data_IF_559490925275
#
_entry.id   IF_559490925275
#
_cell.length_a   1.000
_cell.length_b   1.000
_cell.length_c   1.000
_cell.angle_alpha   90.00
_cell.angle_beta   90.00
_cell.angle_gamma   90.00
#
_symmetry.space_group_name_H-M   'P 1'
#
loop_
_entity.id
_entity.type
_entity.pdbx_description
1 polymer ?
#
# COMPACT_ATOMS: atom_id res chain seq x y z
N UNK A 1 9.67 27.09 -2.19
CA UNK A 1 10.95 26.81 -0.79
C UNK A 1 10.40 25.60 -1.44
N UNK A 2 11.84 25.04 -1.45
CA UNK A 2 12.19 23.91 -1.82
C UNK A 2 12.44 23.00 -0.63
N UNK A 3 11.45 22.14 -0.26
CA UNK A 3 11.26 21.17 1.04
C UNK A 3 12.63 20.25 1.09
N UNK A 4 13.06 20.19 1.91
CA UNK A 4 14.43 19.25 1.94
C UNK A 4 14.00 18.15 2.98
N UNK A 5 13.91 16.74 2.10
CA UNK A 5 13.99 16.01 2.80
C UNK A 5 14.29 15.69 3.96
N UNK A 6 14.15 15.06 4.78
CA UNK A 6 14.55 14.73 6.45
C UNK A 6 14.61 13.10 6.39
N UNK A 7 14.76 12.45 7.23
CA UNK A 7 15.48 11.34 7.85
C UNK A 7 14.47 11.37 9.06
N UNK A 8 14.28 10.05 8.82
CA UNK A 8 13.46 9.76 10.44
C UNK A 8 13.94 7.80 10.46
N UNK A 9 14.29 7.92 11.88
CA UNK A 9 15.38 6.71 12.34
C UNK A 9 14.62 6.32 13.53
N UNK A 10 14.12 4.86 13.48
CA UNK A 10 13.64 4.35 14.97
C UNK A 10 13.91 2.85 14.81
N UNK A 11 14.74 2.18 15.26
CA UNK A 11 14.49 0.76 15.56
C UNK A 11 15.63 0.20 14.62
N UNK A 12 16.87 0.96 14.15
CA UNK A 12 17.69 0.49 13.26
C UNK A 12 17.03 0.66 11.72
N UNK A 13 16.05 1.35 11.24
CA UNK A 13 15.18 0.97 10.36
C UNK A 13 15.32 2.89 9.89
N UNK A 14 15.63 3.31 8.83
CA UNK A 14 15.34 4.54 8.65
C UNK A 14 13.80 4.67 7.27
N UNK A 15 13.45 5.59 7.63
CA UNK A 15 12.52 5.96 6.04
C UNK A 15 12.40 7.63 5.88
N UNK A 16 12.47 8.33 4.50
CA UNK A 16 13.16 9.95 3.99
C UNK A 16 11.45 10.10 3.83
N UNK A 17 11.44 11.21 4.81
CA UNK A 17 9.71 12.27 4.41
C UNK A 17 10.78 13.56 3.61
N UNK A 18 9.65 13.93 2.94
CA UNK A 18 9.46 15.48 2.23
C UNK A 18 8.19 15.92 2.72
N UNK A 19 8.02 16.90 3.29
CA UNK A 19 7.14 17.66 3.74
C UNK A 19 6.69 19.07 2.92
N UNK A 20 5.78 19.25 2.19
CA UNK A 20 5.11 20.60 2.14
C UNK A 20 3.92 20.55 1.99
N UNK A 21 3.39 22.02 1.39
CA UNK A 21 1.94 22.47 1.47
C UNK A 21 1.43 23.43 2.84
N UNK A 22 0.19 23.61 3.19
CA UNK A 22 -0.31 24.38 3.88
C UNK A 22 -0.17 24.03 5.26
N UNK A 23 0.11 25.01 6.32
CA UNK A 23 0.54 24.37 7.67
C UNK A 23 -1.30 24.61 8.37
N UNK A 24 -1.90 23.57 7.92
CA UNK A 24 -3.26 23.58 7.83
C UNK A 24 -3.20 22.74 9.11
N UNK A 25 -3.93 22.19 10.47
CA UNK A 25 -3.72 21.26 11.07
C UNK A 25 -4.32 19.47 10.61
N UNK A 26 -4.33 19.95 9.35
CA UNK A 26 -4.56 18.82 8.46
C UNK A 26 -3.68 17.86 7.46
N UNK A 27 -3.15 16.79 8.17
CA UNK A 27 -2.17 15.97 7.26
C UNK A 27 -1.96 15.11 6.47
N UNK A 28 -1.55 14.94 5.26
CA UNK A 28 -1.68 13.59 4.25
C UNK A 28 -0.34 13.46 4.12
N UNK A 29 -0.65 11.82 4.35
CA UNK A 29 0.76 11.10 4.35
C UNK A 29 0.29 10.15 2.85
N UNK A 30 1.44 10.46 1.61
CA UNK A 30 1.59 9.10 0.71
C UNK A 30 2.23 7.99 1.29
N UNK A 31 1.75 6.68 0.84
CA UNK A 31 3.20 5.35 0.73
C UNK A 31 3.14 5.27 -0.20
N UNK A 32 4.15 4.78 -1.25
CA UNK A 32 4.48 4.68 -2.29
C UNK A 32 4.13 3.00 -2.06
N UNK A 33 4.04 2.34 -3.60
CA UNK A 33 4.18 0.89 -3.78
C UNK A 33 5.58 -0.02 -3.87
N UNK A 34 6.07 -0.91 -4.01
CA UNK A 34 6.92 -2.10 -4.50
C UNK A 34 7.90 -1.13 -5.32
N UNK A 35 9.19 -1.43 -5.65
CA UNK A 35 9.83 -0.64 -6.63
C UNK A 35 9.65 1.04 -6.67
N UNK A 36 8.83 1.31 -6.00
CA UNK A 36 8.86 2.53 -6.50
C UNK A 36 9.34 3.74 -5.38
N UNK A 37 9.16 4.92 -5.01
CA UNK A 37 9.69 6.01 -4.23
C UNK A 37 8.78 6.98 -4.16
N UNK A 38 8.95 8.30 -3.25
CA UNK A 38 7.93 9.32 -3.11
C UNK A 38 7.74 9.90 -4.24
N UNK A 39 8.22 9.99 -5.18
CA UNK A 39 8.44 10.89 -6.46
C UNK A 39 7.06 10.65 -7.43
N UNK A 40 6.71 8.65 -7.23
CA UNK A 40 5.65 8.01 -7.78
C UNK A 40 4.33 8.60 -7.52
N UNK A 41 4.22 9.45 -6.28
CA UNK A 41 2.64 9.84 -5.83
C UNK A 41 2.69 11.65 -5.97
N UNK A 42 4.08 12.13 -6.36
CA UNK A 42 4.00 13.12 -6.46
C UNK A 42 3.03 13.70 -7.01
N UNK A 43 3.03 14.21 -8.34
CA UNK A 43 1.33 14.29 -9.26
C UNK A 43 0.36 14.24 -8.72
N UNK A 44 -0.07 13.38 -7.42
CA UNK A 44 -0.97 13.29 -6.84
C UNK A 44 -1.13 14.03 -5.64
N UNK A 45 0.12 14.07 -4.91
CA UNK A 45 0.66 14.55 -3.66
C UNK A 45 0.20 16.03 -3.70
N UNK A 46 1.05 16.56 -4.57
CA UNK A 46 1.14 18.17 -4.97
C UNK A 46 -0.37 19.05 -5.06
N UNK A 47 -1.40 17.99 -5.29
CA UNK A 47 -2.80 18.60 -5.52
C UNK A 47 -3.46 19.17 -4.51
N UNK A 48 -3.10 18.24 -2.86
CA UNK A 48 -3.57 18.60 -1.94
C UNK A 48 -2.59 19.66 -1.10
N UNK A 49 -1.77 20.46 -1.49
CA UNK A 49 -0.58 21.51 -1.04
C UNK A 49 -1.32 22.21 -0.63
N UNK A 50 -2.52 23.09 -1.49
CA UNK A 50 -3.61 24.68 -0.88
C UNK A 50 -4.11 23.89 0.69
N UNK A 51 -4.68 22.60 0.97
CA UNK A 51 -5.49 22.30 1.92
C UNK A 51 -4.48 21.38 3.19
N UNK A 52 -3.31 20.91 3.09
CA UNK A 52 -3.10 20.25 3.39
C UNK A 52 -1.78 20.26 3.64
N UNK A 53 -1.16 19.87 4.83
CA UNK A 53 0.55 19.47 4.95
C UNK A 53 0.53 17.82 4.87
N UNK A 54 0.94 17.98 3.60
CA UNK A 54 1.65 16.40 2.29
C UNK A 54 2.59 15.71 3.00
N UNK A 55 2.42 14.70 3.43
CA UNK A 55 3.75 13.92 3.46
C UNK A 55 4.18 13.17 2.35
N UNK A 56 5.46 13.08 1.49
CA UNK A 56 5.78 12.14 0.78
C UNK A 56 6.80 11.24 1.58
N UNK A 57 6.33 9.89 1.61
CA UNK A 57 7.43 9.16 2.56
C UNK A 57 8.20 7.86 1.20
N UNK A 58 9.55 8.16 1.15
CA UNK A 58 10.46 6.77 0.73
C UNK A 58 10.55 5.66 2.15
N UNK A 59 9.91 4.94 1.93
CA UNK A 59 9.95 3.60 2.87
C UNK A 59 11.46 3.00 2.47
N UNK A 60 11.63 2.13 3.96
CA UNK A 60 12.93 1.63 4.21
C UNK A 60 12.91 0.43 2.93
N UNK A 61 14.43 0.82 2.32
CA UNK A 61 14.30 0.04 1.16
C UNK A 61 14.42 0.22 -0.51
N UNK A 62 13.76 2.21 -0.23
CA UNK A 62 13.25 2.76 -1.75
C UNK A 62 13.46 3.57 -1.18
N UNK A 63 13.63 4.44 -2.84
CA UNK A 63 14.05 6.12 -2.71
C UNK A 63 15.37 5.96 -2.21
N UNK A 64 15.40 7.23 -1.26
CA UNK A 64 16.63 7.76 -0.55
C UNK A 64 16.89 6.92 0.99
N UNK A 65 15.85 6.31 1.35
CA UNK A 65 15.74 5.46 2.36
C UNK A 65 16.52 3.97 1.84
N UNK A 66 17.89 3.48 3.16
CA UNK A 66 18.69 2.43 3.32
C UNK A 66 17.63 1.13 3.04
N UNK A 67 18.00 0.46 3.27
CA UNK A 67 17.47 -1.29 3.65
C UNK A 67 17.37 -1.52 4.91
N UNK A 68 15.77 -1.96 5.05
CA UNK A 68 15.66 -2.35 6.28
C UNK A 68 15.92 -3.39 7.25
N UNK A 69 16.61 -3.97 8.23
CA UNK A 69 16.88 -4.58 8.69
C UNK A 69 16.40 -6.28 8.50
N UNK A 70 16.91 -7.27 8.49
CA UNK A 70 16.71 -8.58 8.14
C UNK A 70 15.36 -8.95 8.76
N UNK A 71 14.47 -9.76 7.85
CA UNK A 71 13.41 -10.36 8.96
C UNK A 71 12.01 -9.53 8.92
N UNK A 72 12.30 -8.40 8.23
CA UNK A 72 11.07 -7.54 7.97
C UNK A 72 10.29 -8.04 7.49
N UNK A 73 8.76 -7.41 7.81
CA UNK A 73 7.26 -7.72 7.27
C UNK A 73 6.74 -6.15 7.27
N UNK A 74 5.73 -6.09 6.44
CA UNK A 74 4.56 -5.01 6.66
C UNK A 74 4.43 -4.81 8.23
N UNK A 75 4.12 -5.45 9.30
CA UNK A 75 4.18 -5.00 10.87
C UNK A 75 4.91 -4.00 10.93
N UNK A 76 6.30 -4.57 10.82
CA UNK A 76 7.53 -3.59 10.97
C UNK A 76 7.77 -2.21 10.46
N UNK A 77 7.43 -2.28 9.03
CA UNK A 77 6.93 -0.90 8.19
C UNK A 77 5.72 0.17 9.03
N UNK A 78 4.80 -0.87 9.17
CA UNK A 78 3.91 -0.25 10.09
C UNK A 78 4.27 0.36 11.27
N UNK A 79 5.09 -0.23 12.21
CA UNK A 79 5.56 0.16 13.28
C UNK A 79 6.45 1.25 13.22
N UNK A 80 7.51 1.30 12.06
CA UNK A 80 8.11 2.66 12.06
C UNK A 80 7.42 3.62 11.87
N UNK A 81 6.38 3.66 10.37
CA UNK A 81 5.37 4.47 10.01
C UNK A 81 4.59 5.18 11.31
N UNK A 82 4.31 4.28 12.01
CA UNK A 82 3.34 4.89 12.95
C UNK A 82 4.19 5.21 14.16
N UNK A 83 5.52 5.00 14.34
CA UNK A 83 6.55 5.83 15.30
C UNK A 83 6.32 7.60 14.45
N UNK A 84 6.34 7.69 13.45
CA UNK A 84 6.78 9.18 12.69
C UNK A 84 5.45 9.61 12.51
N UNK A 85 4.31 9.01 12.65
CA UNK A 85 3.33 9.61 12.81
C UNK A 85 3.36 10.50 14.32
N UNK A 86 3.31 9.81 14.95
CA UNK A 86 3.25 10.14 16.73
C UNK A 86 4.42 11.14 16.97
N UNK A 87 5.36 10.68 16.44
CA UNK A 87 6.39 11.67 16.98
C UNK A 87 6.45 13.25 15.68
N UNK A 88 6.22 13.17 15.04
CA UNK A 88 6.07 14.50 13.52
C UNK A 88 5.02 15.01 13.20
N UNK A 89 3.70 14.49 13.53
CA UNK A 89 2.62 14.58 13.31
C UNK A 89 1.77 15.30 14.43
N UNK A 90 1.38 16.15 14.45
CA UNK A 90 0.57 16.32 15.64
C UNK A 90 -1.33 16.99 14.87
N UNK A 91 -2.26 16.43 15.17
CA UNK A 91 -3.61 16.38 14.26
C UNK A 91 -3.70 15.25 13.56
N UNK A 92 -5.03 15.20 13.23
CA UNK A 92 -5.72 14.66 11.89
C UNK A 92 -4.90 14.24 10.64
N UNK A 93 -5.19 12.51 10.52
CA UNK A 93 -4.22 12.41 9.89
C UNK A 93 -4.61 11.38 8.53
N UNK A 94 -4.48 11.89 7.14
CA UNK A 94 -5.28 11.20 6.12
C UNK A 94 -4.09 10.28 5.90
N UNK A 95 -3.91 8.97 5.49
CA UNK A 95 -3.03 8.12 5.00
C UNK A 95 -4.11 7.49 3.47
N UNK A 96 -2.75 7.74 2.47
CA UNK A 96 -2.64 7.54 1.12
C UNK A 96 -1.72 6.43 0.58
N UNK A 97 -2.09 4.99 0.70
CA UNK A 97 -1.54 3.62 0.65
C UNK A 97 -1.16 3.17 -0.88
N UNK A 98 -0.63 3.35 -2.08
CA UNK A 98 -0.39 2.53 -2.93
C UNK A 98 0.01 1.27 -2.87
N UNK A 99 -0.50 0.20 -3.37
CA UNK A 99 -0.17 -1.01 -3.59
C UNK A 99 0.77 -1.54 -2.09
N UNK A 100 1.68 -1.73 -2.30
CA UNK A 100 2.90 -2.15 -1.35
C UNK A 100 2.31 -1.28 -0.04
N UNK A 101 2.43 0.18 -0.18
CA UNK A 101 2.27 1.08 0.74
C UNK A 101 0.79 0.87 1.22
N UNK A 102 -0.20 0.65 0.85
CA UNK A 102 -1.66 0.11 1.24
C UNK A 102 -1.91 -0.99 1.95
N UNK A 103 -0.12 -1.62 1.54
CA UNK A 103 -0.38 -3.06 2.63
C UNK A 103 -0.07 -2.37 3.99
N UNK A 104 0.86 -1.11 4.14
CA UNK A 104 1.45 -0.75 5.47
C UNK A 104 0.24 0.05 6.21
N UNK A 105 -0.70 0.92 5.00
CA UNK A 105 -1.58 1.42 5.54
C UNK A 105 -2.75 0.62 5.94
N UNK A 106 -3.44 -0.58 5.34
CA UNK A 106 -3.94 -1.76 6.20
C UNK A 106 -3.73 -2.12 7.70
N UNK A 107 -2.53 -2.55 7.59
CA UNK A 107 -1.94 -2.70 9.07
C UNK A 107 -1.89 -1.69 10.05
N UNK A 108 -1.58 -0.13 9.81
CA UNK A 108 -1.45 0.89 10.45
C UNK A 108 -3.33 1.37 11.12
N UNK A 109 -4.15 1.38 10.14
CA UNK A 109 -5.51 1.37 10.05
C UNK A 109 -6.24 0.56 11.22
N UNK A 110 -5.50 -0.71 10.79
CA UNK A 110 -5.81 -1.96 11.72
C UNK A 110 -6.00 -1.69 13.68
N UNK A 111 -5.07 -0.59 14.01
CA UNK A 111 -4.35 -0.10 14.94
C UNK A 111 -5.22 0.77 15.54
N UNK A 112 -6.46 1.32 14.91
CA UNK A 112 -7.21 1.83 15.25
C UNK A 112 -6.93 3.33 16.06
N UNK A 113 -4.92 4.11 15.71
CA UNK A 113 -4.71 5.37 16.29
C UNK A 113 -5.77 6.20 16.50
N UNK A 114 -6.06 6.93 17.15
CA UNK A 114 -6.73 8.15 17.12
C UNK A 114 -6.42 9.28 16.41
N UNK A 115 -5.35 9.38 15.97
CA UNK A 115 -4.65 10.64 15.00
C UNK A 115 -5.44 10.04 13.63
N UNK A 116 -5.67 9.40 13.26
CA UNK A 116 -5.99 8.42 11.95
C UNK A 116 -7.42 8.59 11.59
N UNK A 117 -7.62 9.98 10.76
CA UNK A 117 -9.00 9.94 10.48
C UNK A 117 -9.58 9.76 9.30
N UNK A 118 -8.45 9.08 8.60
CA UNK A 118 -9.16 8.51 7.32
C UNK A 118 -8.13 7.55 6.06
N UNK A 119 -8.44 6.77 5.38
CA UNK A 119 -7.40 6.14 4.52
C UNK A 119 -7.66 6.02 3.32
N UNK A 120 -6.90 6.06 2.39
CA UNK A 120 -7.07 5.67 1.10
C UNK A 120 -6.46 4.81 0.55
N UNK A 121 -6.96 3.25 -0.18
CA UNK A 121 -6.24 2.49 -0.95
C UNK A 121 -6.13 2.70 -1.94
N UNK A 122 -4.89 2.35 -2.73
CA UNK A 122 -5.49 2.37 -4.34
C UNK A 122 -4.33 1.13 -4.63
N UNK A 123 -5.54 0.61 -5.44
CA UNK A 123 -4.76 -0.78 -6.19
C UNK A 123 -4.29 -1.64 -4.86
N UNK A 124 -4.43 -1.95 -4.17
CA UNK A 124 -3.75 -2.55 -2.57
C UNK A 124 -4.07 -4.07 -2.82
N UNK A 125 -2.96 -5.06 -2.62
CA UNK A 125 -3.28 -6.45 -2.51
C UNK A 125 -3.18 -6.69 -1.17
N UNK A 126 -3.20 -8.07 -0.97
CA UNK A 126 -3.26 -8.64 0.57
C UNK A 126 -4.02 -9.66 0.49
N UNK A 127 -4.90 -9.96 0.49
CA UNK A 127 -6.25 -10.55 0.59
C UNK A 127 -6.25 -11.97 -0.27
N UNK A 128 -6.13 -12.65 0.45
CA UNK A 128 -6.43 -14.48 -0.42
C UNK A 128 -7.14 -14.11 -1.46
N UNK A 129 -6.90 -14.76 -2.84
CA UNK A 129 -7.69 -15.13 -3.64
C UNK A 129 -8.29 -16.50 -3.24
N UNK A 130 -9.83 -16.58 -3.24
CA UNK A 130 -10.02 -18.08 -3.25
C UNK A 130 -9.64 -19.58 -4.07
N UNK A 131 -9.34 -20.24 -3.21
CA UNK A 131 -8.58 -21.78 -3.43
C UNK A 131 -9.24 -21.69 -4.87
N UNK A 132 -10.89 -21.84 -4.72
CA UNK A 132 -11.32 -22.03 -6.44
C UNK A 132 -11.64 -21.52 -7.35
N UNK A 133 -10.58 -20.05 -7.42
CA UNK A 133 -10.76 -18.93 -8.56
C UNK A 133 -9.85 -19.67 -9.33
N UNK A 134 -9.97 -19.39 -10.61
CA UNK A 134 -8.57 -19.48 -11.54
C UNK A 134 -7.59 -19.05 -11.59
N UNK A 135 -7.11 -17.57 -11.25
CA UNK A 135 -6.37 -17.50 -10.13
C UNK A 135 -5.71 -18.32 -9.59
N UNK A 136 -6.41 -18.76 -8.02
CA UNK A 136 -6.26 -19.43 -7.02
C UNK A 136 -5.92 -20.79 -7.66
N UNK A 137 -6.35 -21.58 -8.43
CA UNK A 137 -5.87 -22.84 -9.35
C UNK A 137 -4.56 -22.53 -9.63
N UNK A 138 -4.33 -21.82 -10.64
CA UNK A 138 -3.21 -21.39 -11.38
C UNK A 138 -2.29 -21.20 -10.40
N UNK A 139 -2.00 -19.99 -9.24
CA UNK A 139 -1.32 -20.13 -8.14
C UNK A 139 -0.85 -21.31 -7.33
N UNK A 140 -1.81 -22.04 -7.48
CA UNK A 140 -1.44 -23.91 -6.56
C UNK A 140 -0.58 -24.22 -7.58
N UNK A 141 -1.22 -24.60 -8.73
CA UNK A 141 -0.44 -25.26 -9.57
C UNK A 141 1.21 -24.66 -9.94
N UNK A 142 1.33 -23.29 -9.92
CA UNK A 142 3.07 -23.15 -10.14
C UNK A 142 3.67 -23.15 -8.63
N UNK A 143 3.14 -23.01 -6.95
CA UNK A 143 2.95 -24.06 -5.92
C UNK A 143 4.06 -24.76 -6.00
N UNK A 144 2.91 -26.06 -6.16
CA UNK A 144 3.10 -27.39 -6.40
C UNK A 144 4.29 -27.45 -7.37
N UNK A 145 4.39 -27.18 -8.54
CA UNK A 145 5.47 -27.03 -9.77
C UNK A 145 6.55 -26.82 -8.88
N UNK A 146 6.42 -25.57 -7.93
CA UNK A 146 8.24 -24.67 -7.32
C UNK A 146 8.12 -26.36 -6.17
N UNK A 147 7.47 -26.31 -5.46
CA UNK A 147 8.17 -27.79 -4.52
C UNK A 147 8.55 -28.70 -5.12
N UNK A 148 7.77 -29.23 -5.90
CA UNK A 148 8.23 -30.88 -6.68
C UNK A 148 9.90 -30.14 -7.33
N UNK A 149 10.00 -29.09 -7.92
CA UNK A 149 11.43 -29.14 -8.86
C UNK A 149 12.50 -28.84 -7.30
N UNK A 150 12.10 -28.36 -6.08
CA UNK A 150 12.88 -28.41 -4.76
C UNK A 150 13.41 -29.97 -4.14
N UNK A 151 11.94 -30.75 -4.09
CA UNK A 151 11.86 -32.27 -3.99
C UNK A 151 13.18 -32.84 -5.10
N UNK A 152 12.82 -32.37 -6.05
CA UNK A 152 13.80 -33.48 -7.49
C UNK A 152 14.64 -32.63 -7.83
N UNK A 153 15.43 -31.49 -6.65
CA UNK A 153 16.89 -30.58 -7.19
C UNK A 153 17.77 -31.66 -7.34
N UNK A 154 18.68 -32.81 -7.01
CA UNK A 154 19.36 -33.90 -6.97
C UNK A 154 19.37 -34.37 -8.69
N UNK A 155 17.82 -34.66 -9.14
CA UNK A 155 17.33 -35.02 -10.35
C UNK A 155 17.40 -34.18 -12.00
N UNK A 156 16.69 -32.84 -11.58
CA UNK A 156 16.59 -31.75 -12.18
C UNK A 156 17.74 -31.09 -12.41
N UNK A 157 18.92 -30.67 -11.50
CA UNK A 157 19.44 -29.32 -11.45
C UNK A 157 19.06 -28.35 -11.23
N UNK A 158 20.10 -27.03 -10.36
CA UNK A 158 19.70 -26.10 -10.42
C UNK A 158 19.02 -25.03 -11.84
N UNK A 159 18.99 -25.56 -12.73
CA UNK A 159 18.60 -24.81 -14.01
C UNK A 159 17.23 -24.87 -14.15
N UNK A 160 16.43 -25.97 -13.76
CA UNK A 160 14.54 -26.09 -13.67
C UNK A 160 14.21 -25.46 -12.39
N UNK A 161 14.92 -24.81 -11.68
CA UNK A 161 14.32 -24.14 -10.29
C UNK A 161 14.53 -22.50 -10.61
N UNK A 162 15.50 -22.57 -11.55
CA UNK A 162 16.27 -20.92 -12.38
C UNK A 162 15.32 -20.73 -13.26
N UNK A 163 15.00 -21.67 -14.53
CA UNK A 163 13.96 -21.64 -15.08
C UNK A 163 12.41 -21.07 -14.94
N UNK A 164 11.99 -22.09 -14.13
CA UNK A 164 10.79 -21.79 -13.04
C UNK A 164 10.62 -20.41 -12.81
N UNK A 165 11.44 -19.94 -12.25
CA UNK A 165 11.71 -18.61 -11.32
C UNK A 165 11.76 -17.93 -12.66
N UNK A 166 12.23 -17.91 -13.61
CA UNK A 166 12.25 -16.93 -15.11
C UNK A 166 11.13 -16.80 -15.33
N UNK A 167 9.87 -17.66 -15.40
CA UNK A 167 8.98 -17.98 -16.26
C UNK A 167 7.65 -17.80 -15.50
N UNK A 168 7.62 -17.92 -14.33
CA UNK A 168 6.55 -17.63 -13.35
C UNK A 168 6.81 -16.77 -12.18
N UNK A 169 8.07 -16.01 -11.95
CA UNK A 169 8.54 -15.06 -10.98
C UNK A 169 7.63 -13.77 -11.75
N UNK A 170 7.32 -12.90 -10.67
CA UNK A 170 7.09 -11.38 -11.50
C UNK A 170 8.34 -10.63 -11.46
N UNK A 171 8.22 -9.25 -12.10
CA UNK A 171 9.12 -8.36 -12.32
C UNK A 171 9.75 -8.10 -11.26
N UNK A 172 8.57 -7.45 -10.18
CA UNK A 172 9.30 -7.32 -8.94
C UNK A 172 10.17 -8.44 -8.22
N UNK A 173 9.63 -9.13 -8.33
CA UNK A 173 10.74 -11.11 -7.93
C UNK A 173 11.89 -11.01 -8.40
N UNK A 174 11.78 -10.67 -9.89
CA UNK A 174 12.97 -10.72 -10.47
C UNK A 174 14.48 -9.14 -10.14
N UNK A 175 13.79 -8.05 -9.87
CA UNK A 175 14.55 -6.93 -9.84
C UNK A 175 14.43 -6.38 -8.04
N UNK A 176 13.97 -7.46 -7.30
CA UNK A 176 13.60 -7.39 -5.87
C UNK A 176 15.50 -7.61 -5.03
N UNK A 177 16.33 -7.72 -5.92
CA UNK A 177 17.79 -7.86 -5.20
C UNK A 177 17.76 -8.48 -3.89
N UNK A 178 18.61 -7.74 -3.02
CA UNK A 178 18.98 -8.11 -1.80
C UNK A 178 17.44 -8.07 -0.86
N UNK A 179 15.99 -7.35 -1.41
CA UNK A 179 15.18 -7.35 -0.60
C UNK A 179 13.85 -8.33 -1.17
N UNK A 180 14.49 -9.68 -1.83
CA UNK A 180 13.76 -10.53 -2.41
C UNK A 180 12.98 -11.65 -1.52
N UNK A 181 13.83 -11.78 0.15
CA UNK A 181 12.99 -12.11 1.15
C UNK A 181 11.85 -11.80 1.76
N UNK A 182 12.30 -10.58 1.56
CA UNK A 182 11.43 -9.28 2.44
C UNK A 182 9.86 -9.20 1.27
N UNK A 183 10.19 -9.08 -0.04
CA UNK A 183 9.31 -9.44 -0.88
C UNK A 183 8.37 -10.62 -0.81
N UNK A 184 8.97 -12.10 -0.75
CA UNK A 184 8.42 -13.28 -1.10
C UNK A 184 7.77 -12.96 0.38
N UNK A 185 7.77 -12.67 1.36
CA UNK A 185 7.31 -12.45 2.93
C UNK A 185 5.81 -11.50 2.53
N UNK A 186 5.68 -10.51 2.47
CA UNK A 186 5.27 -9.36 1.93
C UNK A 186 4.14 -10.05 1.09
N UNK A 187 4.55 -10.83 -0.21
CA UNK A 187 3.50 -11.19 -1.19
C UNK A 187 2.62 -12.44 -0.79
N UNK A 188 3.18 -12.75 0.63
CA UNK A 188 2.59 -13.95 1.21
C UNK A 188 1.66 -13.48 2.53
N UNK A 189 2.07 -12.74 3.01
CA UNK A 189 0.92 -11.80 4.18
C UNK A 189 -0.90 -11.89 3.72
N UNK A 190 -1.22 -12.16 4.83
CA UNK A 190 -3.03 -11.99 4.54
C UNK A 190 -2.88 -11.34 5.70
N UNK A 191 -3.94 -10.04 5.02
CA UNK A 191 -4.58 -8.91 5.50
C UNK A 191 -6.15 -9.07 6.26
N UNK A 192 -6.38 -10.33 5.86
CA UNK A 192 -7.76 -10.35 5.95
C UNK A 192 -8.42 -9.41 7.10
N UNK A 193 -7.80 -9.94 8.58
CA UNK A 193 -8.00 -9.85 9.73
C UNK A 193 -7.73 -8.65 10.34
N UNK A 194 -6.79 -7.71 9.65
CA UNK A 194 -6.36 -6.31 9.72
C UNK A 194 -7.77 -5.33 9.05
N UNK A 195 -7.94 -6.00 7.87
CA UNK A 195 -8.73 -5.41 7.07
C UNK A 195 -10.50 -5.22 7.93
N UNK A 196 -10.24 -6.22 8.49
CA UNK A 196 -11.50 -6.11 9.75
C UNK A 196 -11.48 -5.78 10.78
N UNK A 197 -10.06 -4.87 11.19
CA UNK A 197 -10.09 -4.03 12.56
C UNK A 197 -10.38 -2.59 12.28
N UNK A 198 -10.06 -2.35 11.11
CA UNK A 198 -10.21 -1.01 10.52
C UNK A 198 -11.35 -0.46 10.98
N UNK A 199 -11.80 0.71 11.53
CA UNK A 199 -12.83 1.66 11.97
C UNK A 199 -12.86 2.59 11.48
N UNK A 200 -11.68 3.01 11.06
CA UNK A 200 -11.96 4.71 10.43
C UNK A 200 -12.71 4.88 9.09
N UNK A 201 -12.86 5.63 8.51
CA UNK A 201 -13.63 5.86 6.76
C UNK A 201 -12.48 5.34 5.57
N UNK A 202 -12.63 4.71 5.07
CA UNK A 202 -11.92 4.09 3.90
C UNK A 202 -12.37 3.92 2.23
N UNK A 203 -11.56 4.99 1.36
CA UNK A 203 -11.49 4.64 -0.20
C UNK A 203 -11.13 4.01 -0.51
N UNK A 204 -11.85 3.06 -1.31
CA UNK A 204 -10.72 2.19 -2.00
C UNK A 204 -10.75 2.77 -3.18
N UNK A 205 -9.77 2.95 -4.04
CA UNK A 205 -9.54 3.21 -5.66
C UNK A 205 -8.64 2.47 -6.05
N UNK A 206 -9.38 1.89 -7.22
CA UNK A 206 -9.26 0.64 -8.63
C UNK A 206 -8.97 1.09 -9.53
N UNK A 207 -8.12 0.90 -10.59
CA UNK A 207 -8.14 0.57 -12.09
C UNK A 207 -9.09 -0.75 -12.30
N UNK A 208 -10.31 -0.72 -13.29
CA UNK A 208 -10.54 -1.76 -13.79
C UNK A 208 -10.18 -2.73 -14.75
N UNK A 209 -8.98 -2.13 -15.38
CA UNK A 209 -8.04 -2.86 -15.88
C UNK A 209 -6.79 -3.30 -15.28
N UNK A 210 -6.31 -3.08 -13.88
CA UNK A 210 -5.05 -3.47 -12.95
C UNK A 210 -5.39 -5.31 -13.24
N UNK A 211 -3.94 -5.90 -13.50
CA UNK A 211 -3.81 -6.72 -14.18
C UNK A 211 -3.06 -7.41 -13.01
N UNK A 212 -2.25 -6.43 -12.13
CA UNK A 212 -1.25 -6.94 -10.63
C UNK A 212 -2.14 -7.06 -9.61
N UNK A 213 -2.98 -6.27 -9.11
CA UNK A 213 -4.38 -6.29 -8.22
C UNK A 213 -5.64 -6.42 -8.56
N UNK A 214 -5.94 -7.32 -9.54
CA UNK A 214 -7.29 -7.34 -10.20
C UNK A 214 -8.31 -6.70 -9.39
N UNK A 215 -9.43 -6.19 -10.03
CA UNK A 215 -10.38 -5.32 -9.13
C UNK A 215 -11.24 -6.09 -8.45
N UNK A 216 -11.14 -7.58 -8.41
CA UNK A 216 -12.32 -8.58 -7.01
C UNK A 216 -11.62 -8.37 -6.08
N UNK A 217 -10.32 -7.87 -5.56
CA UNK A 217 -9.27 -7.35 -4.58
C UNK A 217 -10.29 -6.09 -3.95
N UNK A 218 -10.74 -5.15 -4.70
CA UNK A 218 -11.51 -3.89 -4.24
C UNK A 218 -12.97 -4.71 -4.09
N UNK A 219 -13.57 -5.08 -4.70
CA UNK A 219 -14.54 -5.84 -4.22
C UNK A 219 -14.71 -6.81 -2.82
N UNK A 220 -13.79 -7.43 -2.46
CA UNK A 220 -13.45 -7.93 -1.73
C UNK A 220 -13.02 -7.51 -0.20
N UNK A 221 -11.92 -6.52 -0.41
CA UNK A 221 -12.30 -5.15 0.89
C UNK A 221 -13.28 -4.30 1.31
N UNK A 222 -13.71 -3.57 0.29
CA UNK A 222 -15.27 -3.43 0.29
C UNK A 222 -16.14 -4.24 1.52
N UNK A 223 -16.29 -5.29 0.90
CA UNK A 223 -17.34 -6.31 1.37
C UNK A 223 -16.68 -6.80 2.87
N UNK A 224 -15.64 -6.82 3.10
CA UNK A 224 -14.95 -7.23 4.34
C UNK A 224 -15.22 -6.36 5.13
N UNK A 225 -14.86 -5.03 5.18
CA UNK A 225 -15.20 -3.84 5.55
C UNK A 225 -16.07 -3.36 6.20
N UNK A 226 -17.33 -3.16 5.39
CA UNK A 226 -18.33 -2.97 5.52
C UNK A 226 -19.07 -3.99 6.46
N UNK A 227 -19.17 -4.88 6.56
CA UNK A 227 -19.24 -6.10 7.41
C UNK A 227 -18.73 -6.00 8.69
N UNK A 228 -18.02 -5.53 8.85
CA UNK A 228 -17.41 -5.58 10.33
C UNK A 228 -17.40 -3.96 10.97
N UNK A 229 -18.13 -2.91 10.17
CA UNK A 229 -19.00 -1.25 10.34
C UNK A 229 -18.05 -0.53 9.76
N UNK A 230 -17.32 -0.94 9.08
CA UNK A 230 -15.97 0.13 8.44
C UNK A 230 -17.53 1.07 6.96
N UNK A 231 -16.89 2.11 7.48
CA UNK A 231 -17.66 3.03 5.92
C UNK A 231 -16.88 3.38 5.09
N UNK A 232 -16.66 2.12 4.10
CA UNK A 232 -15.96 2.06 3.30
C UNK A 232 -16.30 2.55 1.77
N UNK A 233 -16.31 3.07 0.72
CA UNK A 233 -16.58 2.99 -0.25
C UNK A 233 -15.57 2.66 -1.12
N UNK A 234 -16.21 2.64 -2.76
CA UNK A 234 -15.32 2.13 -3.64
C UNK A 234 -15.62 2.89 -4.94
N UNK A 235 -14.39 3.26 -5.51
CA UNK A 235 -14.09 4.10 -6.89
C UNK A 235 -13.51 3.28 -7.96
N UNK A 236 -14.26 2.75 -8.96
CA UNK A 236 -13.37 2.30 -9.52
C UNK A 236 -13.26 2.95 -10.74
N UNK A 237 -12.35 3.07 -11.52
CA UNK A 237 -11.39 4.39 -12.24
C UNK A 237 -12.00 3.25 -13.80
N UNK A 238 -12.51 3.47 -14.58
CA UNK A 238 -12.59 2.86 -15.96
C UNK A 238 -11.31 3.19 -16.83
N UNK A 239 -10.88 1.82 -17.24
CA UNK A 239 -9.19 1.81 -18.30
C UNK A 239 -8.24 2.27 -17.89
N UNK A 240 -8.31 2.35 -16.52
CA UNK A 240 -7.03 2.56 -15.53
C UNK A 240 -6.63 1.44 -14.85
N UNK A 241 -4.85 1.32 -14.94
CA UNK A 241 -4.21 0.17 -14.75
C UNK A 241 -4.05 0.41 -12.86
N UNK A 242 -3.10 -0.51 -12.58
CA UNK A 242 -2.53 -0.38 -11.49
C UNK A 242 -1.83 1.17 -10.90
N UNK A 243 -1.46 1.47 -12.16
CA UNK A 243 -1.16 3.20 -11.95
C UNK A 243 -2.12 4.35 -12.09
N UNK A 244 -3.38 3.92 -11.38
CA UNK A 244 -4.23 4.39 -11.73
C UNK A 244 -4.00 6.42 -11.54
N UNK A 245 -3.06 6.25 -10.53
CA UNK A 245 -2.35 7.99 -10.52
C UNK A 245 -1.50 8.22 -11.62
N UNK A 246 -1.31 7.61 -12.59
CA UNK A 246 -0.11 8.24 -13.77
C UNK A 246 -0.91 9.06 -14.62
N UNK A 247 0.27 10.32 -14.72
CA UNK A 247 -0.74 11.44 -16.11
C UNK A 247 -1.59 11.88 -15.56
N UNK A 248 -2.69 11.89 -16.59
CA UNK A 248 -4.04 12.42 -15.70
C UNK A 248 -4.74 12.09 -15.10
N UNK A 249 -4.43 10.47 -14.56
CA UNK A 249 -4.98 9.82 -13.34
C UNK A 249 -4.56 10.76 -12.26
N UNK A 250 -3.22 11.06 -12.12
CA UNK A 250 -3.28 11.81 -10.54
C UNK A 250 -4.16 13.31 -10.60
N UNK A 251 -4.90 13.83 -11.22
CA UNK A 251 -6.10 14.93 -11.36
C UNK A 251 -6.60 14.55 -10.90
N UNK A 252 -7.73 12.99 -11.57
CA UNK A 252 -9.18 12.50 -11.05
C UNK A 252 -8.64 12.26 -9.86
N UNK A 253 -8.04 10.95 -9.40
CA UNK A 253 -7.69 10.55 -8.02
C UNK A 253 -7.51 11.75 -7.24
N UNK A 254 -7.42 12.62 -7.19
CA UNK A 254 -7.30 13.74 -6.21
C UNK A 254 -8.51 14.12 -6.48
N UNK A 255 -9.51 14.27 -7.09
CA UNK A 255 -10.34 15.08 -7.31
C UNK A 255 -11.51 14.13 -6.51
N UNK A 256 -11.28 12.68 -6.97
CA UNK A 256 -12.37 11.37 -6.18
C UNK A 256 -11.86 11.85 -4.96
N UNK A 257 -10.55 12.04 -4.58
CA UNK A 257 -10.35 11.80 -2.85
C UNK A 257 -11.10 13.39 -2.33
N UNK A 258 -11.25 14.36 -2.66
CA UNK A 258 -11.44 15.39 -2.46
C UNK A 258 -12.74 15.37 -2.32
N UNK A 259 -13.74 15.35 -2.97
CA UNK A 259 -15.45 14.65 -3.03
C UNK A 259 -15.41 13.50 -2.17
N UNK A 260 -14.79 12.97 -1.56
CA UNK A 260 -15.27 11.77 -0.62
C UNK A 260 -14.73 12.37 0.97
N UNK A 261 -13.82 13.37 0.99
CA UNK A 261 -13.15 13.82 2.06
C UNK A 261 -14.45 15.08 2.67
N UNK A 262 -14.22 15.40 2.22
CA UNK A 262 -16.24 16.96 1.76
C UNK A 262 -16.91 16.13 2.75
N UNK A 263 -17.60 14.96 2.03
CA UNK A 263 -18.45 14.06 2.30
C UNK A 263 -18.17 13.69 3.68
N UNK A 264 -17.23 12.83 4.36
CA UNK A 264 -16.85 12.16 5.29
C UNK A 264 -16.39 13.36 6.21
N UNK A 265 -16.08 14.77 6.62
CA UNK A 265 -16.36 15.35 7.17
C UNK A 265 -17.45 16.05 7.47
N UNK A 266 -18.25 16.27 6.39
CA UNK A 266 -19.57 16.79 6.82
C UNK A 266 -20.43 15.95 7.66
N UNK A 267 -20.11 14.54 7.49
CA UNK A 267 -20.82 13.78 8.07
C UNK A 267 -20.65 13.63 9.91
N UNK A 268 -19.26 14.08 9.83
CA UNK A 268 -18.68 13.74 11.41
C UNK A 268 -18.98 15.06 12.16
N UNK A 269 -18.94 16.40 11.30
CA UNK A 269 -19.29 17.34 12.22
C UNK A 269 -20.76 17.38 12.52
N UNK A 270 -22.06 16.34 11.69
CA UNK A 270 -22.91 16.53 11.96
C UNK A 270 -23.20 15.22 13.36
N UNK A 271 -22.14 14.35 13.55
CA UNK A 271 -22.38 13.61 14.66
C UNK A 271 -21.69 14.24 15.83
N UNK A 272 -20.86 15.57 16.40
CA UNK A 272 -20.90 16.05 17.36
C UNK A 272 -21.97 16.59 18.21
#
# INVERSE_FOLDING_TARGET
MQTQAQRFERGGATLVDEMFGSRADRHIVFLHGWGANRDSLRGIATLFQPTHHVHLIDLPGFGAAPLPPDGWSTIDYADLVQAYLLERISGPVILVGHSFGGRVTVRLAARRLPGIHAIVLMATPGLPASPLSKSGLRRWGIRTLRALLKLTRGLTGPGALAWHTRRFGSKDYLAAGPMRDLLVRVVNEDLTASAQDITCPALLMWGSDDRDTPPWLAYRYLELMNSHGTRATLDMLPHKDHFLYSGTGAHLCAFKIRGWLNVIDAVMDHAR
#
